data_IF_856268075455
#
_entry.id   IF_856268075455
#
_cell.length_a   1.000
_cell.length_b   1.000
_cell.length_c   1.000
_cell.angle_alpha   90.00
_cell.angle_beta   90.00
_cell.angle_gamma   90.00
#
_symmetry.space_group_name_H-M   'P 1'
#
loop_
_entity.id
_entity.type
_entity.pdbx_description
1 polymer ?
#
# COMPACT_ATOMS: atom_id res chain seq x y z
N UNK A 1 -26.23 -32.10 38.87
CA UNK A 1 -27.14 -32.22 40.05
C UNK A 1 -27.83 -30.98 40.32
N UNK A 2 -29.16 -30.75 40.11
CA UNK A 2 -29.75 -28.88 40.46
C UNK A 2 -30.05 -29.00 42.20
N UNK A 3 -29.57 -27.75 42.70
CA UNK A 3 -29.96 -27.72 44.14
C UNK A 3 -30.83 -26.57 44.03
N UNK A 4 -32.18 -26.94 44.80
CA UNK A 4 -33.33 -25.76 44.38
C UNK A 4 -32.89 -24.85 45.86
N UNK A 5 -33.54 -23.69 45.20
CA UNK A 5 -33.94 -22.42 45.52
C UNK A 5 -35.54 -21.93 45.58
N UNK A 6 -36.14 -22.28 46.74
CA UNK A 6 -36.96 -21.18 47.54
C UNK A 6 -38.30 -20.49 46.99
N UNK A 7 -39.29 -21.43 46.89
CA UNK A 7 -40.97 -20.65 46.43
C UNK A 7 -40.97 -19.61 47.66
N UNK A 8 -41.53 -18.83 46.80
CA UNK A 8 -42.32 -17.52 47.87
C UNK A 8 -43.61 -17.32 47.28
N UNK A 9 -44.85 -17.53 48.14
CA UNK A 9 -45.84 -18.14 47.74
C UNK A 9 -46.35 -16.59 48.74
N UNK A 10 -47.03 -15.61 47.41
CA UNK A 10 -47.44 -14.06 47.56
C UNK A 10 -49.10 -14.96 47.39
N UNK A 11 -49.93 -15.33 47.86
CA UNK A 11 -51.50 -14.74 47.37
C UNK A 11 -52.05 -13.69 48.24
N UNK A 12 -52.75 -12.83 47.07
CA UNK A 12 -53.86 -12.07 46.90
C UNK A 12 -54.55 -11.80 46.51
N UNK A 13 -55.67 -11.59 46.58
CA UNK A 13 -57.18 -10.82 45.58
C UNK A 13 -56.96 -10.18 44.44
N UNK A 14 -58.05 -11.69 43.70
CA UNK A 14 -58.82 -10.94 42.77
C UNK A 14 -59.48 -9.24 42.99
N UNK A 15 -59.52 -8.94 42.17
CA UNK A 15 -60.61 -7.56 41.64
C UNK A 15 -60.48 -7.83 39.73
N UNK A 16 -61.46 -8.43 39.42
CA UNK A 16 -61.93 -8.44 37.67
C UNK A 16 -62.30 -7.09 37.40
N UNK A 17 -61.40 -6.77 36.75
CA UNK A 17 -62.12 -5.95 35.38
C UNK A 17 -61.89 -6.51 34.01
N UNK A 18 -62.85 -6.14 33.58
CA UNK A 18 -62.37 -7.31 32.15
C UNK A 18 -62.19 -5.86 31.56
N UNK A 19 -60.79 -5.52 30.87
CA UNK A 19 -60.56 -4.72 29.83
C UNK A 19 -60.03 -5.69 28.56
N UNK A 20 -61.36 -6.11 27.36
CA UNK A 20 -61.18 -6.94 26.19
C UNK A 20 -61.00 -5.41 25.26
N UNK A 21 -60.09 -5.61 24.59
CA UNK A 21 -59.89 -4.82 23.04
C UNK A 21 -59.91 -3.69 23.04
N UNK A 22 -58.87 -2.89 22.36
CA UNK A 22 -59.11 -2.77 20.74
C UNK A 22 -57.50 -2.52 20.33
N UNK A 23 -56.53 -3.07 20.29
CA UNK A 23 -55.41 -2.12 19.86
C UNK A 23 -54.13 -3.27 19.14
N UNK A 24 -54.66 -4.29 18.54
CA UNK A 24 -53.64 -5.09 17.99
C UNK A 24 -52.68 -4.97 16.87
N UNK A 25 -53.82 -3.66 16.29
CA UNK A 25 -53.06 -3.21 15.01
C UNK A 25 -52.15 -2.15 15.22
N UNK A 26 -52.09 -1.36 16.32
CA UNK A 26 -50.54 -0.48 17.08
C UNK A 26 -50.19 -0.70 17.99
N UNK A 27 -49.77 -2.61 18.21
CA UNK A 27 -48.95 -3.24 18.50
C UNK A 27 -48.07 -3.53 17.32
N UNK A 28 -48.81 -3.95 16.07
CA UNK A 28 -48.20 -4.56 15.14
C UNK A 28 -47.58 -3.60 14.53
N UNK A 29 -48.17 -2.16 14.39
CA UNK A 29 -47.22 -0.94 13.92
C UNK A 29 -45.97 -0.62 14.77
N UNK A 30 -46.13 -0.92 16.30
CA UNK A 30 -45.12 -0.70 16.95
C UNK A 30 -43.81 -1.68 16.34
N UNK A 31 -44.20 -2.93 16.36
CA UNK A 31 -43.40 -3.88 16.29
C UNK A 31 -42.63 -4.06 14.82
N UNK A 32 -43.42 -3.50 13.61
CA UNK A 32 -43.54 -2.76 12.28
C UNK A 32 -41.82 -1.83 12.25
N UNK A 33 -42.41 -0.66 13.02
CA UNK A 33 -41.56 0.39 13.05
C UNK A 33 -40.24 -0.30 13.67
N UNK A 34 -40.09 -0.54 14.79
CA UNK A 34 -38.90 -1.49 15.70
C UNK A 34 -38.62 -2.49 14.47
N UNK A 35 -38.76 -3.34 13.88
CA UNK A 35 -38.28 -3.73 12.73
C UNK A 35 -37.62 -3.17 11.53
N UNK A 36 -38.12 -2.12 11.05
CA UNK A 36 -37.95 -1.08 10.46
C UNK A 36 -36.73 -0.53 10.74
N UNK A 37 -36.77 -0.40 11.72
CA UNK A 37 -35.31 0.81 12.64
C UNK A 37 -34.24 -0.30 13.01
N UNK A 38 -34.41 -1.53 13.46
CA UNK A 38 -33.52 -2.56 13.24
C UNK A 38 -32.44 -2.99 11.70
N UNK A 39 -33.35 -3.13 10.99
CA UNK A 39 -32.86 -3.33 9.51
C UNK A 39 -32.32 -1.91 8.93
N UNK A 40 -32.51 -0.53 9.09
CA UNK A 40 -32.02 0.40 9.06
C UNK A 40 -30.72 0.76 9.97
N UNK A 41 -30.68 0.48 10.74
CA UNK A 41 -29.46 0.70 11.71
C UNK A 41 -27.84 -0.55 11.49
N UNK A 42 -28.76 -1.47 11.15
CA UNK A 42 -28.26 -2.63 10.45
C UNK A 42 -27.55 -2.47 9.01
N UNK A 43 -28.08 -2.16 7.79
CA UNK A 43 -27.96 -1.19 6.65
C UNK A 43 -26.96 -0.18 6.72
N UNK A 44 -27.03 0.24 7.95
CA UNK A 44 -26.13 1.61 8.37
C UNK A 44 -24.77 1.19 8.92
N UNK A 45 -25.22 0.47 10.00
CA UNK A 45 -23.94 -0.52 10.21
C UNK A 45 -23.29 -1.15 9.47
N UNK A 46 -23.92 -2.09 8.51
CA UNK A 46 -23.23 -3.02 7.04
C UNK A 46 -22.45 -2.31 6.33
N UNK A 47 -22.18 -1.11 6.02
CA UNK A 47 -21.29 -0.03 5.44
C UNK A 47 -20.06 -0.03 6.70
N UNK A 48 -19.26 -1.34 6.25
CA UNK A 48 -18.06 -1.19 6.86
C UNK A 48 -17.47 -0.66 6.31
N UNK A 49 -16.33 0.61 6.82
CA UNK A 49 -15.11 1.18 5.97
C UNK A 49 -14.62 0.14 5.54
N UNK A 50 -14.59 -0.36 4.19
CA UNK A 50 -14.03 -0.85 3.45
C UNK A 50 -13.07 -0.60 2.58
N UNK A 51 -12.60 0.09 3.21
CA UNK A 51 -11.45 0.84 2.63
C UNK A 51 -10.14 0.34 2.61
N UNK A 52 -9.77 -0.70 1.70
CA UNK A 52 -8.67 -1.42 1.51
C UNK A 52 -7.58 -0.26 1.86
N UNK A 53 -6.63 -0.87 2.42
CA UNK A 53 -5.63 0.02 2.87
C UNK A 53 -4.74 -0.60 2.27
N UNK A 54 -3.88 0.36 1.32
CA UNK A 54 -2.79 -0.69 0.48
C UNK A 54 -1.37 0.49 0.58
N UNK A 55 -0.10 -0.61 0.84
CA UNK A 55 1.26 -0.09 1.20
C UNK A 55 1.41 -0.07 0.09
N UNK A 56 2.34 1.11 -1.01
CA UNK A 56 3.34 0.79 -1.84
C UNK A 56 4.29 1.33 -1.13
N UNK A 57 5.20 0.05 -1.41
CA UNK A 57 6.96 0.14 -0.51
C UNK A 57 7.88 0.57 -1.96
N UNK A 58 8.00 1.57 -2.10
CA UNK A 58 8.81 2.38 -3.45
C UNK A 58 10.21 2.60 -2.86
N UNK A 59 11.44 3.20 -4.16
CA UNK A 59 12.48 3.82 -3.69
C UNK A 59 12.41 5.54 -4.07
N UNK A 60 13.82 5.79 -3.93
CA UNK A 60 13.20 7.32 -3.17
C UNK A 60 12.74 8.07 -4.13
N UNK A 61 13.21 8.29 -5.20
CA UNK A 61 12.73 9.67 -6.06
C UNK A 61 11.45 9.60 -6.61
N UNK A 62 10.68 8.55 -6.54
CA UNK A 62 9.23 8.40 -7.00
C UNK A 62 8.01 8.48 -5.92
N UNK A 63 8.76 9.60 -5.73
CA UNK A 63 7.53 10.30 -4.30
C UNK A 63 6.20 11.35 -4.86
N UNK A 64 7.09 12.06 -5.61
CA UNK A 64 5.86 12.71 -6.52
C UNK A 64 4.71 12.26 -7.79
N UNK A 65 5.18 10.84 -8.51
CA UNK A 65 4.96 10.07 -9.40
C UNK A 65 3.73 9.43 -8.66
N UNK A 66 4.44 8.60 -7.61
CA UNK A 66 3.19 7.71 -6.83
C UNK A 66 2.49 8.94 -6.04
N UNK A 67 2.53 9.89 -5.45
CA UNK A 67 1.43 10.68 -5.73
C UNK A 67 0.50 11.08 -6.24
N UNK A 68 0.63 11.37 -7.67
CA UNK A 68 -0.01 11.21 -8.63
C UNK A 68 -0.94 10.16 -8.95
N UNK A 69 -0.24 9.42 -9.21
CA UNK A 69 -0.27 7.99 -9.79
C UNK A 69 -1.77 7.60 -8.56
N UNK A 70 -1.32 7.79 -7.37
CA UNK A 70 -2.24 6.88 -6.08
C UNK A 70 -3.89 7.82 -6.04
N UNK A 71 -3.48 9.11 -6.70
CA UNK A 71 -4.91 10.20 -6.16
C UNK A 71 -5.67 9.39 -8.13
N UNK A 72 -5.13 9.44 -8.91
CA UNK A 72 -6.35 8.76 -9.72
C UNK A 72 -6.19 7.75 -9.75
N UNK A 73 -5.47 6.81 -9.16
CA UNK A 73 -6.29 4.96 -9.50
C UNK A 73 -6.57 5.08 -8.25
N UNK A 74 -7.20 6.19 -6.89
CA UNK A 74 -8.13 6.10 -6.31
C UNK A 74 -9.40 6.34 -6.39
N UNK A 75 -9.59 7.40 -7.19
CA UNK A 75 -10.70 7.83 -8.46
C UNK A 75 -11.13 7.17 -9.00
N UNK A 76 -10.33 6.07 -9.69
CA UNK A 76 -10.64 5.42 -11.00
C UNK A 76 -11.39 4.04 -10.48
N UNK A 77 -10.78 3.56 -8.98
CA UNK A 77 -10.59 2.41 -8.70
C UNK A 77 -12.26 2.28 -8.03
N UNK A 78 -12.57 3.43 -7.13
CA UNK A 78 -13.85 3.77 -6.65
C UNK A 78 -14.99 3.63 -7.99
N UNK A 79 -14.60 4.53 -8.41
CA UNK A 79 -15.27 4.70 -9.74
C UNK A 79 -15.91 3.11 -10.57
N UNK A 80 -14.90 2.34 -10.77
CA UNK A 80 -15.01 0.99 -11.81
C UNK A 80 -15.15 0.00 -10.51
N UNK A 81 -15.30 -0.23 -9.67
CA UNK A 81 -15.09 -0.75 -8.44
C UNK A 81 -16.20 -1.05 -7.42
N UNK A 82 -16.64 0.72 -7.65
CA UNK A 82 -17.50 0.52 -6.29
C UNK A 82 -17.06 0.62 -4.62
N UNK A 83 -15.54 0.31 -4.57
CA UNK A 83 -14.66 0.24 -2.85
C UNK A 83 -14.12 1.29 -3.48
N UNK A 84 -13.49 2.66 -2.27
CA UNK A 84 -12.48 3.24 -2.26
C UNK A 84 -11.04 2.63 -0.96
N UNK A 85 -10.51 2.87 -1.86
CA UNK A 85 -8.92 2.49 -1.20
C UNK A 85 -8.45 3.63 -0.60
N UNK A 86 -7.53 3.19 0.54
CA UNK A 86 -6.64 4.30 0.42
C UNK A 86 -5.03 3.59 0.35
N UNK A 87 -4.24 4.62 -0.03
CA UNK A 87 -2.74 4.27 -0.37
C UNK A 87 -1.69 5.15 -0.04
N UNK A 88 -1.14 4.20 1.16
CA UNK A 88 -0.11 4.44 1.59
C UNK A 88 1.36 4.33 0.95
N UNK A 89 2.16 5.50 1.30
CA UNK A 89 3.24 5.32 0.49
C UNK A 89 5.00 5.26 1.69
N UNK A 90 5.75 4.46 1.23
CA UNK A 90 7.51 4.43 1.69
C UNK A 90 8.53 4.29 0.53
N UNK A 91 9.10 5.35 1.13
CA UNK A 91 10.17 5.70 -0.18
C UNK A 91 11.40 5.61 0.60
N UNK A 92 12.72 5.11 0.13
CA UNK A 92 13.90 5.21 0.37
C UNK A 92 15.30 4.72 -0.55
N UNK A 93 15.96 4.14 0.14
CA UNK A 93 16.94 3.32 -0.77
C UNK A 93 15.97 2.09 -1.03
N UNK A 94 16.08 1.68 -2.71
CA UNK A 94 15.90 0.60 -3.21
C UNK A 94 15.92 -0.87 -2.25
N UNK A 95 17.25 -1.37 -2.32
CA UNK A 95 17.97 -2.13 -1.20
C UNK A 95 17.22 -2.17 -0.30
N UNK A 96 17.28 -1.54 0.66
CA UNK A 96 16.80 -0.78 2.60
C UNK A 96 15.30 -1.16 2.22
N UNK A 97 14.85 -0.80 1.33
CA UNK A 97 13.16 -1.08 1.36
C UNK A 97 13.28 -2.45 0.95
N UNK A 98 13.93 -2.87 0.40
CA UNK A 98 13.44 -4.30 -0.12
C UNK A 98 14.03 -5.21 0.78
N UNK A 99 15.18 -4.88 2.11
CA UNK A 99 15.42 -5.22 2.93
C UNK A 99 14.07 -5.52 3.90
N UNK A 100 13.57 -4.13 3.99
CA UNK A 100 12.82 -4.02 5.26
C UNK A 100 11.02 -4.32 5.30
N UNK A 101 10.97 -5.22 3.57
CA UNK A 101 10.04 -6.20 3.28
C UNK A 101 10.35 -7.30 3.68
N UNK A 102 11.44 -8.02 3.52
CA UNK A 102 12.37 -9.28 4.08
C UNK A 102 12.25 -9.19 5.29
N UNK A 103 12.31 -8.44 6.11
CA UNK A 103 12.43 -7.81 7.65
C UNK A 103 10.92 -8.08 7.91
N UNK A 104 9.86 -7.85 7.33
CA UNK A 104 8.92 -8.08 7.90
C UNK A 104 7.62 -7.40 7.88
N UNK A 105 8.40 -5.68 7.10
CA UNK A 105 7.30 -4.80 6.76
C UNK A 105 6.10 -5.34 5.53
N UNK A 106 5.19 -5.32 5.92
CA UNK A 106 3.59 -5.97 5.67
C UNK A 106 3.53 -5.14 4.00
N UNK A 107 4.46 -4.67 3.08
CA UNK A 107 3.85 -4.31 1.61
C UNK A 107 2.68 -4.93 0.70
N UNK A 108 2.14 -3.96 0.38
CA UNK A 108 0.93 -5.13 -0.97
C UNK A 108 1.57 -4.77 -2.24
N UNK A 109 2.11 -3.66 -2.37
CA UNK A 109 3.12 -3.52 -3.58
C UNK A 109 4.53 -3.17 -3.52
N UNK A 110 5.50 -3.68 -4.20
CA UNK A 110 6.77 -3.42 -4.03
C UNK A 110 7.23 -2.95 -5.55
N UNK A 111 7.58 -1.70 -5.05
CA UNK A 111 8.16 -0.47 -6.46
C UNK A 111 9.76 -0.16 -6.80
N UNK A 112 10.56 -1.64 -6.44
CA UNK A 112 12.18 -0.96 -6.05
C UNK A 112 12.79 -0.12 -7.64
N UNK A 113 13.77 0.03 -7.77
CA UNK A 113 14.51 0.69 -8.73
C UNK A 113 15.32 -0.35 -9.34
N UNK A 114 15.59 -1.40 -9.34
CA UNK A 114 16.15 -2.76 -9.67
C UNK A 114 15.13 -4.28 -9.71
N UNK A 115 15.65 -4.82 -10.67
CA UNK A 115 14.98 -6.35 -10.79
C UNK A 115 15.54 -7.07 -9.42
N UNK A 116 16.83 -7.08 -9.50
CA UNK A 116 17.65 -7.63 -7.89
C UNK A 116 16.96 -7.46 -6.84
N UNK A 117 16.53 -6.39 -6.59
CA UNK A 117 15.82 -6.53 -5.47
C UNK A 117 14.37 -7.33 -5.26
N UNK A 118 13.78 -7.22 -6.24
CA UNK A 118 12.71 -8.58 -6.64
C UNK A 118 13.02 -9.65 -6.13
N UNK A 119 14.34 -10.06 -7.08
CA UNK A 119 15.03 -11.24 -7.32
C UNK A 119 15.26 -11.96 -5.64
N UNK A 120 15.59 -11.15 -4.94
CA UNK A 120 15.88 -11.21 -3.85
C UNK A 120 14.88 -11.88 -2.86
N UNK A 121 14.14 -10.43 -2.86
CA UNK A 121 12.48 -11.52 -2.14
C UNK A 121 11.74 -12.59 -2.62
N UNK A 122 12.22 -13.03 -4.19
CA UNK A 122 11.45 -14.31 -4.62
C UNK A 122 12.22 -15.28 -4.03
N UNK A 123 13.69 -15.52 -3.82
CA UNK A 123 14.24 -16.26 -3.11
C UNK A 123 13.79 -16.70 -1.94
N UNK A 124 13.33 -15.98 -1.25
CA UNK A 124 13.02 -15.71 0.61
C UNK A 124 11.12 -16.64 0.07
N UNK A 125 11.04 -16.95 -0.98
CA UNK A 125 9.43 -17.05 -1.22
C UNK A 125 8.27 -15.74 -1.00
N UNK A 126 8.74 -14.64 -0.48
CA UNK A 126 8.08 -13.75 -0.03
C UNK A 126 7.04 -13.33 -1.42
N UNK A 127 7.73 -12.99 -2.48
CA UNK A 127 7.47 -12.73 -3.65
C UNK A 127 7.05 -14.00 -4.75
N UNK A 128 6.12 -14.19 -5.70
CA UNK A 128 6.29 -15.51 -6.67
C UNK A 128 7.10 -15.51 -7.51
N UNK A 129 7.87 -16.56 -7.44
CA UNK A 129 8.97 -17.02 -8.71
C UNK A 129 9.22 -16.69 -10.13
N UNK A 130 7.87 -16.19 -10.46
CA UNK A 130 7.26 -16.02 -12.02
C UNK A 130 7.10 -14.42 -12.18
N UNK A 131 7.36 -13.50 -11.16
CA UNK A 131 7.20 -12.37 -11.41
C UNK A 131 7.42 -11.58 -11.96
N UNK A 132 8.73 -12.14 -13.04
CA UNK A 132 9.12 -10.90 -13.88
C UNK A 132 7.96 -11.03 -15.05
N UNK A 133 7.25 -12.45 -15.27
CA UNK A 133 6.84 -12.87 -16.53
C UNK A 133 4.92 -11.99 -16.06
N UNK A 134 4.53 -11.74 -14.88
CA UNK A 134 3.12 -11.63 -14.32
C UNK A 134 2.69 -10.11 -15.42
N UNK A 135 3.72 -9.52 -15.34
CA UNK A 135 3.30 -7.82 -16.41
C UNK A 135 3.93 -7.37 -17.55
N UNK A 136 3.47 -7.03 -18.36
CA UNK A 136 4.27 -6.74 -19.54
C UNK A 136 5.54 -5.99 -19.23
N UNK A 137 6.44 -5.71 -20.58
CA UNK A 137 7.84 -5.44 -20.38
C UNK A 137 8.86 -5.86 -19.10
N UNK A 138 8.83 -7.23 -18.82
CA UNK A 138 9.43 -8.13 -17.80
C UNK A 138 8.89 -7.37 -16.22
N UNK A 139 7.89 -7.06 -15.99
CA UNK A 139 7.34 -5.92 -15.11
C UNK A 139 8.20 -4.46 -14.54
N UNK A 140 8.42 -4.13 -15.89
CA UNK A 140 8.52 -2.75 -16.02
C UNK A 140 8.04 -1.98 -16.53
N UNK A 141 6.82 -1.34 -15.99
CA UNK A 141 6.21 -0.38 -16.23
C UNK A 141 6.55 1.15 -17.24
N UNK A 142 8.14 1.28 -16.60
CA UNK A 142 8.78 2.87 -17.20
C UNK A 142 10.16 2.25 -17.33
N UNK A 143 11.56 2.99 -18.12
CA UNK A 143 12.62 2.99 -17.64
C UNK A 143 13.09 4.31 -17.74
N UNK A 144 14.15 4.55 -17.40
CA UNK A 144 15.01 5.53 -16.87
C UNK A 144 16.70 5.14 -17.36
N UNK A 145 17.16 6.33 -17.16
CA UNK A 145 19.16 6.43 -17.70
C UNK A 145 19.83 7.61 -16.67
N UNK A 146 20.75 6.60 -16.44
CA UNK A 146 21.76 7.64 -15.55
C UNK A 146 22.65 8.94 -16.50
N UNK A 147 21.93 10.15 -16.13
CA UNK A 147 22.64 11.31 -16.75
C UNK A 147 23.70 12.32 -15.66
N UNK A 148 24.54 13.15 -15.89
CA UNK A 148 25.17 14.09 -14.93
C UNK A 148 24.05 15.17 -15.00
N UNK A 149 23.77 15.64 -13.69
CA UNK A 149 23.38 16.48 -12.99
C UNK A 149 24.82 17.66 -12.47
N UNK A 150 24.46 18.56 -13.27
CA UNK A 150 25.81 19.91 -13.06
C UNK A 150 25.32 21.01 -12.76
N UNK A 151 25.99 21.96 -12.14
CA UNK A 151 25.61 23.32 -11.49
C UNK A 151 25.52 24.21 -13.03
N UNK A 152 24.79 25.20 -12.91
CA UNK A 152 24.61 26.51 -13.90
C UNK A 152 25.79 27.23 -14.53
N UNK A 153 25.98 26.99 -15.65
CA UNK A 153 26.83 27.44 -16.72
C UNK A 153 27.94 25.39 -17.07
N UNK A 154 27.91 25.44 -16.32
CA UNK A 154 28.83 24.10 -16.25
C UNK A 154 30.43 23.98 -16.16
N UNK A 155 30.79 25.04 -14.71
CA UNK A 155 32.34 25.18 -14.99
C UNK A 155 32.91 24.59 -14.73
N UNK A 156 32.76 23.10 -14.68
CA UNK A 156 33.82 22.06 -14.60
C UNK A 156 33.91 21.30 -15.98
N UNK A 157 33.52 22.12 -16.94
CA UNK A 157 33.31 21.72 -18.51
C UNK A 157 32.95 20.27 -18.63
N UNK A 158 32.18 19.56 -17.50
CA UNK A 158 32.01 17.78 -17.40
C UNK A 158 30.71 17.40 -18.92
N UNK A 159 31.02 16.81 -19.68
CA UNK A 159 30.51 16.37 -21.10
C UNK A 159 30.46 14.76 -20.94
N UNK A 160 31.17 14.31 -20.36
CA UNK A 160 31.37 12.77 -20.59
C UNK A 160 32.45 12.10 -19.37
N UNK A 161 32.32 10.81 -19.10
CA UNK A 161 32.41 10.04 -18.50
C UNK A 161 34.07 10.02 -17.25
N UNK A 162 34.31 10.52 -18.64
CA UNK A 162 35.97 10.98 -18.53
C UNK A 162 36.57 11.96 -18.27
N UNK A 163 35.49 12.89 -17.92
CA UNK A 163 35.57 14.26 -16.95
C UNK A 163 35.29 14.28 -15.60
N UNK A 164 34.95 13.01 -15.28
CA UNK A 164 34.79 12.77 -13.82
C UNK A 164 35.70 12.81 -12.80
N UNK A 165 36.86 12.33 -13.60
CA UNK A 165 37.89 11.97 -13.17
C UNK A 165 38.93 13.17 -12.32
N UNK A 166 38.97 14.30 -13.11
CA UNK A 166 39.36 15.67 -13.11
C UNK A 166 39.75 15.78 -11.26
N UNK A 167 40.57 16.58 -11.27
CA UNK A 167 41.30 16.56 -10.14
C UNK A 167 40.65 17.53 -9.41
N UNK A 168 39.64 18.56 -9.80
CA UNK A 168 38.97 19.08 -9.24
C UNK A 168 37.18 18.96 -9.03
N UNK A 169 37.47 17.86 -9.77
CA UNK A 169 35.90 17.53 -9.82
C UNK A 169 35.21 16.40 -8.55
N UNK A 170 34.02 16.86 -7.73
CA UNK A 170 33.82 16.01 -6.85
C UNK A 170 32.27 15.23 -7.17
N UNK A 171 32.22 14.55 -6.96
CA UNK A 171 30.97 13.50 -7.25
C UNK A 171 30.51 13.13 -6.10
N UNK A 172 28.93 13.16 -6.69
CA UNK A 172 28.05 12.94 -5.58
C UNK A 172 27.17 11.83 -6.16
N UNK A 173 27.38 10.67 -5.08
CA UNK A 173 26.00 9.51 -5.64
C UNK A 173 26.02 8.68 -4.39
N UNK A 174 24.95 7.97 -4.54
CA UNK A 174 24.13 7.01 -3.62
C UNK A 174 24.85 5.90 -2.95
N UNK A 175 24.65 5.73 -1.72
CA UNK A 175 25.57 4.57 -1.55
C UNK A 175 24.90 3.15 -2.37
N UNK A 176 25.86 2.74 -3.16
CA UNK A 176 25.36 1.59 -3.76
C UNK A 176 24.82 0.14 -2.92
N UNK A 177 25.32 0.24 -1.14
CA UNK A 177 24.97 -0.88 -0.47
C UNK A 177 23.37 -0.71 -0.46
N UNK A 178 23.13 0.37 -0.72
CA UNK A 178 21.10 1.00 -0.28
C UNK A 178 20.73 1.46 -0.88
N UNK A 179 20.92 1.76 -2.32
CA UNK A 179 20.20 2.69 -3.39
C UNK A 179 20.70 1.59 -5.14
N UNK A 180 19.37 1.63 -5.37
CA UNK A 180 19.48 1.29 -6.97
C UNK A 180 19.69 2.27 -7.48
N UNK A 181 20.04 3.61 -7.68
CA UNK A 181 20.53 4.47 -8.28
C UNK A 181 22.13 4.16 -8.04
N UNK A 182 22.80 4.04 -6.85
CA UNK A 182 23.75 4.09 -6.44
C UNK A 182 24.66 3.09 -6.97
N UNK A 183 23.51 1.61 -7.20
CA UNK A 183 24.37 0.31 -7.93
C UNK A 183 24.23 0.87 -9.55
N UNK A 184 22.96 1.61 -10.07
CA UNK A 184 23.37 2.21 -11.69
C UNK A 184 24.50 3.01 -12.25
N UNK A 185 25.04 3.94 -10.82
CA UNK A 185 25.67 5.01 -11.08
C UNK A 185 27.13 4.06 -11.51
N UNK A 186 27.16 3.16 -10.65
CA UNK A 186 28.47 2.50 -10.70
C UNK A 186 28.26 1.42 -12.15
N UNK A 187 27.55 0.99 -12.07
CA UNK A 187 27.29 0.31 -13.45
C UNK A 187 27.60 1.03 -14.71
N UNK A 188 27.11 1.96 -14.91
CA UNK A 188 26.82 3.26 -15.94
C UNK A 188 28.55 3.78 -15.72
N UNK A 189 28.95 3.76 -15.53
CA UNK A 189 30.68 4.25 -15.05
C UNK A 189 31.28 3.48 -15.72
N UNK A 190 31.00 2.04 -15.14
CA UNK A 190 31.98 0.75 -15.37
C UNK A 190 31.88 0.58 -17.01
N UNK A 191 30.81 0.77 -17.13
CA UNK A 191 30.34 0.20 -18.54
C UNK A 191 30.67 1.21 -19.74
N UNK A 192 30.95 2.28 -18.98
CA UNK A 192 31.49 3.94 -19.91
C UNK A 192 32.98 3.70 -20.17
N UNK A 193 33.86 2.49 -19.39
CA UNK A 193 34.97 1.98 -19.40
C UNK A 193 35.10 1.03 -20.54
N UNK A 194 34.47 0.53 -20.57
CA UNK A 194 34.22 -0.85 -21.16
C UNK A 194 34.09 -1.19 -22.33
N UNK A 195 32.98 0.06 -22.65
CA UNK A 195 32.83 0.43 -24.18
C UNK A 195 33.78 1.32 -24.95
N UNK A 196 34.54 1.71 -23.99
CA UNK A 196 35.69 2.44 -24.84
C UNK A 196 36.76 1.30 -24.79
N UNK A 197 36.77 0.37 -24.78
CA UNK A 197 37.74 -1.02 -24.65
C UNK A 197 38.79 -1.08 -23.53
N UNK A 198 38.26 -0.54 -22.11
CA UNK A 198 39.21 -0.32 -20.66
C UNK A 198 38.70 -1.96 -20.32
N UNK A 199 39.64 -2.07 -19.19
CA UNK A 199 38.86 -3.23 -18.34
C UNK A 199 39.36 -3.06 -17.26
#
# INVERSE_FOLDING_TARGET
MSCPRNKIVVSSFYLGVPIVSTTKWLDAFALCLAAVAVVVVGFKNYQGDNSGRLLNVSYDPTREVYQEINSRFILKYDAEIGHRVSIEQSHGGSSRQARAVADGLAADVLTPALPSDIEGLAKLGLIAGDWRSRFPHNSQPYSSTIVFVVRKSNPKHIKDWADLIGPDVTIITPDPKSSGNGKLSVLAAWGSVIYRGGS
#
